data_IF_028502336956
#
_entry.id   IF_028502336956
#
_cell.length_a   1.000
_cell.length_b   1.000
_cell.length_c   1.000
_cell.angle_alpha   90.00
_cell.angle_beta   90.00
_cell.angle_gamma   90.00
#
_symmetry.space_group_name_H-M   'P 1'
#
loop_
_entity.id
_entity.type
_entity.pdbx_description
1 polymer ?
#
# COMPACT_ATOMS: atom_id res chain seq x y z
N UNK A 1 27.81 12.23 -20.84
CA UNK A 1 26.81 12.74 -19.46
C UNK A 1 25.65 11.97 -19.26
N UNK A 2 26.05 11.22 -18.01
CA UNK A 2 24.52 10.49 -17.31
C UNK A 2 23.16 11.33 -17.51
N UNK A 3 22.26 11.64 -17.85
CA UNK A 3 21.18 12.39 -17.73
C UNK A 3 20.87 12.14 -16.06
N UNK A 4 20.80 12.83 -15.59
CA UNK A 4 20.31 13.14 -14.45
C UNK A 4 18.61 12.58 -14.65
N UNK A 5 18.27 11.30 -13.51
CA UNK A 5 16.81 11.03 -13.56
C UNK A 5 15.83 11.96 -12.69
N UNK A 6 14.98 12.54 -13.79
CA UNK A 6 13.71 13.36 -13.21
C UNK A 6 12.53 12.50 -13.34
N UNK A 7 12.23 12.28 -11.81
CA UNK A 7 10.92 11.94 -11.33
C UNK A 7 9.47 13.33 -11.36
N UNK A 8 8.51 12.42 -12.31
CA UNK A 8 7.47 13.69 -12.77
C UNK A 8 5.99 13.12 -11.76
N UNK A 9 5.34 13.99 -12.19
CA UNK A 9 3.62 13.85 -11.30
C UNK A 9 3.30 12.06 -12.19
N UNK A 10 3.21 11.58 -13.46
CA UNK A 10 3.12 10.26 -13.85
C UNK A 10 4.15 9.51 -13.47
N UNK A 11 5.42 9.58 -12.97
CA UNK A 11 5.67 8.14 -12.44
C UNK A 11 5.37 8.16 -10.72
N UNK A 12 5.14 8.71 -10.09
CA UNK A 12 4.82 8.77 -9.12
C UNK A 12 3.10 8.34 -9.03
N UNK A 13 2.24 8.63 -10.01
CA UNK A 13 1.08 8.06 -10.33
C UNK A 13 1.12 6.30 -10.87
N UNK A 14 2.29 6.30 -11.52
CA UNK A 14 2.86 4.68 -11.95
C UNK A 14 2.97 3.50 -10.51
N UNK A 15 3.74 4.28 -9.97
CA UNK A 15 4.24 3.73 -8.79
C UNK A 15 3.26 3.99 -8.20
N UNK A 16 2.31 4.21 -7.51
CA UNK A 16 0.73 4.22 -6.89
C UNK A 16 0.23 2.85 -7.79
N UNK A 17 0.36 3.11 -9.21
CA UNK A 17 -0.58 1.94 -9.42
C UNK A 17 0.11 0.96 -9.52
N UNK A 18 1.49 0.55 -9.60
CA UNK A 18 2.00 -0.78 -8.96
C UNK A 18 1.95 -1.14 -7.85
N UNK A 19 2.14 -0.17 -6.56
CA UNK A 19 1.36 -0.49 -5.36
C UNK A 19 -0.11 -0.91 -5.12
N UNK A 20 -1.16 -0.55 -5.74
CA UNK A 20 -2.81 -1.14 -5.56
C UNK A 20 -2.38 -2.46 -6.22
N UNK A 21 -1.98 -2.76 -7.46
CA UNK A 21 -2.02 -3.88 -8.47
C UNK A 21 -1.47 -4.62 -7.60
N UNK A 22 -0.28 -4.73 -6.68
CA UNK A 22 0.51 -5.61 -6.34
C UNK A 22 0.07 -6.20 -4.85
N UNK A 23 -0.43 -5.24 -4.01
CA UNK A 23 -0.98 -5.26 -2.69
C UNK A 23 -2.56 -5.86 -3.31
N UNK A 24 -3.32 -5.84 -4.03
CA UNK A 24 -4.61 -6.34 -4.29
C UNK A 24 -4.63 -8.07 -4.85
N UNK A 25 -3.45 -8.09 -5.88
CA UNK A 25 -3.18 -9.27 -6.30
C UNK A 25 -2.63 -10.18 -5.42
N UNK A 26 -1.09 -10.17 -4.45
CA UNK A 26 -0.93 -10.94 -3.17
C UNK A 26 -2.19 -10.90 -2.22
N UNK A 27 -2.76 -10.30 -2.03
CA UNK A 27 -3.67 -10.31 -0.72
C UNK A 27 -4.91 -11.43 -1.16
N UNK A 28 -5.13 -11.28 -2.09
CA UNK A 28 -6.53 -11.58 -2.88
C UNK A 28 -5.95 -13.14 -3.97
N UNK A 29 -4.88 -13.34 -4.30
CA UNK A 29 -4.27 -14.63 -4.93
C UNK A 29 -5.44 -14.35 -6.49
N UNK A 30 -5.56 -13.17 -6.78
CA UNK A 30 -6.42 -13.02 -8.03
C UNK A 30 -5.63 -11.37 -8.79
N UNK A 31 -5.28 -11.31 -10.15
CA UNK A 31 -4.46 -10.67 -11.10
C UNK A 31 -5.73 -9.56 -10.91
N UNK A 32 -5.13 -8.22 -10.69
CA UNK A 32 -5.73 -7.03 -10.35
C UNK A 32 -4.51 -6.30 -11.75
N UNK A 33 -5.55 -5.79 -13.13
CA UNK A 33 -4.68 -5.07 -13.68
C UNK A 33 -5.32 -3.94 -14.15
N UNK A 34 -4.36 -2.96 -14.40
CA UNK A 34 -5.03 -0.95 -14.99
C UNK A 34 -4.64 -1.08 -16.11
N UNK A 35 -5.31 0.30 -16.48
CA UNK A 35 -5.86 0.70 -18.05
C UNK A 35 -3.62 1.54 -17.98
N UNK A 36 -3.23 1.31 -18.89
CA UNK A 36 -1.78 1.62 -19.52
C UNK A 36 -2.01 3.68 -19.90
N UNK A 37 -3.23 3.63 -20.11
CA UNK A 37 -3.66 5.29 -20.69
C UNK A 37 -4.55 5.72 -19.50
N UNK A 38 -3.60 7.12 -19.07
CA UNK A 38 -4.14 7.76 -17.73
C UNK A 38 -5.49 8.47 -18.23
N UNK A 39 -6.65 9.27 -17.74
CA UNK A 39 -7.41 9.94 -18.20
C UNK A 39 -7.12 11.71 -17.25
N UNK A 40 -7.12 12.72 -18.26
CA UNK A 40 -6.85 13.73 -17.26
C UNK A 40 -8.50 14.07 -16.83
N UNK A 41 -7.96 14.69 -15.58
CA UNK A 41 -9.46 14.73 -15.22
C UNK A 41 -9.46 16.74 -14.34
N UNK A 42 -10.48 17.13 -13.84
CA UNK A 42 -10.64 18.48 -13.24
C UNK A 42 -10.88 18.30 -11.83
N UNK A 43 -11.12 17.05 -11.05
CA UNK A 43 -12.26 17.14 -9.86
C UNK A 43 -11.49 15.79 -9.36
N UNK A 44 -11.33 15.60 -8.12
CA UNK A 44 -11.22 14.03 -7.45
C UNK A 44 -12.72 13.80 -6.94
N UNK A 45 -13.56 12.97 -7.03
CA UNK A 45 -14.72 12.51 -6.25
C UNK A 45 -14.54 11.04 -6.03
N UNK A 46 -15.35 10.74 -4.46
CA UNK A 46 -16.05 9.37 -4.28
C UNK A 46 -17.66 9.74 -4.60
N UNK A 47 -17.39 8.08 -5.33
CA UNK A 47 -18.17 8.13 -6.18
C UNK A 47 -19.31 6.49 -5.20
N UNK A 48 -20.37 6.66 -5.67
CA UNK A 48 -21.32 5.84 -5.25
C UNK A 48 -20.64 4.14 -4.30
N UNK A 49 -21.58 3.71 -3.70
CA UNK A 49 -20.70 2.16 -3.35
C UNK A 49 -19.42 2.60 -2.22
N UNK A 50 -18.50 2.10 -2.56
CA UNK A 50 -17.12 2.18 -2.25
C UNK A 50 -16.14 3.31 -1.90
N UNK A 51 -15.91 4.17 -1.63
CA UNK A 51 -15.15 5.46 -1.63
C UNK A 51 -13.76 5.29 -0.37
N UNK A 52 -12.36 5.04 -1.13
CA UNK A 52 -11.51 5.73 0.09
C UNK A 52 -11.03 6.92 -0.45
N UNK A 53 -10.81 7.29 0.65
CA UNK A 53 -9.35 8.41 0.36
C UNK A 53 -8.33 8.86 1.46
N UNK A 54 -6.82 8.78 0.79
CA UNK A 54 -6.10 9.37 1.69
C UNK A 54 -5.24 10.64 1.31
N UNK A 55 -4.67 11.62 2.70
CA UNK A 55 -3.79 12.81 2.03
C UNK A 55 -2.76 12.22 2.41
N UNK A 56 -1.83 12.77 1.54
CA UNK A 56 -0.04 12.80 1.86
C UNK A 56 0.29 14.19 1.91
N UNK A 57 1.07 14.82 2.64
CA UNK A 57 1.52 15.66 3.01
C UNK A 57 3.65 15.55 3.24
N UNK A 58 4.33 16.36 3.10
CA UNK A 58 5.79 16.34 3.34
C UNK A 58 6.43 16.62 2.13
N UNK A 59 7.02 15.89 1.13
CA UNK A 59 7.46 15.84 0.08
C UNK A 59 7.08 16.49 -1.38
N UNK A 60 5.83 16.10 -0.76
CA UNK A 60 5.06 17.10 -1.82
C UNK A 60 3.49 16.52 -0.86
N UNK A 61 2.42 17.18 -1.83
CA UNK A 61 0.58 17.43 -0.77
C UNK A 61 0.14 16.53 -2.12
N UNK A 62 -0.60 15.64 -1.67
CA UNK A 62 -1.98 15.24 -2.70
C UNK A 62 -2.52 14.16 -2.04
N UNK A 63 -3.56 14.00 -2.95
CA UNK A 63 -4.77 13.64 -2.72
C UNK A 63 -4.97 12.31 -3.73
N UNK A 64 -5.08 11.24 -2.89
CA UNK A 64 -5.69 9.79 -3.47
C UNK A 64 -7.03 9.23 -3.00
N UNK A 65 -7.75 9.06 -4.27
CA UNK A 65 -9.33 8.45 -3.85
C UNK A 65 -9.23 7.26 -5.23
N UNK A 66 -10.00 5.89 -4.24
CA UNK A 66 -9.90 5.03 -5.04
C UNK A 66 -11.28 4.85 -4.88
N UNK A 67 -12.09 4.38 -5.88
CA UNK A 67 -13.57 4.89 -6.19
C UNK A 67 -13.53 2.80 -6.60
N UNK A 68 -14.18 1.65 -5.52
CA UNK A 68 -14.70 0.14 -5.67
C UNK A 68 -15.92 0.74 -6.31
N UNK A 69 -16.50 -0.12 -7.54
CA UNK A 69 -17.86 -0.64 -7.73
C UNK A 69 -18.33 -1.50 -6.68
N UNK A 70 -19.57 -1.78 -6.41
CA UNK A 70 -20.31 -2.83 -5.52
C UNK A 70 -19.41 -4.12 -5.92
N UNK A 71 -19.57 -4.17 -7.06
CA UNK A 71 -19.08 -5.76 -7.73
C UNK A 71 -17.60 -5.81 -7.45
N UNK A 72 -16.75 -4.99 -7.55
CA UNK A 72 -15.76 -4.80 -7.77
C UNK A 72 -15.12 -5.02 -5.88
N UNK A 73 -15.98 -4.40 -5.29
CA UNK A 73 -15.53 -4.82 -3.58
C UNK A 73 -16.21 -6.21 -3.01
N UNK A 74 -16.91 -6.38 -3.70
CA UNK A 74 -17.44 -7.75 -3.28
C UNK A 74 -16.14 -8.97 -3.55
N UNK A 75 -16.10 -9.19 -4.82
CA UNK A 75 -15.26 -9.55 -5.66
C UNK A 75 -13.62 -9.93 -4.93
N UNK A 76 -12.81 -8.54 -4.50
CA UNK A 76 -11.71 -8.15 -3.74
C UNK A 76 -12.19 -8.80 -2.29
N UNK A 77 -13.00 -8.12 -1.54
CA UNK A 77 -13.55 -9.10 -0.14
C UNK A 77 -13.59 -10.39 -0.45
N UNK A 78 -14.61 -11.24 -1.37
CA UNK A 78 -14.62 -12.79 -1.36
C UNK A 78 -13.43 -13.45 -1.48
N UNK A 79 -12.07 -13.09 -2.59
CA UNK A 79 -11.09 -13.63 -2.70
C UNK A 79 -10.04 -13.26 -1.43
N UNK A 80 -10.04 -12.08 -1.00
CA UNK A 80 -9.21 -12.01 0.49
C UNK A 80 -9.16 -12.90 1.14
N UNK A 81 -10.88 -13.31 2.07
CA UNK A 81 -11.31 -14.12 2.97
C UNK A 81 -10.78 -15.05 2.52
N UNK A 82 -11.60 -15.83 1.04
CA UNK A 82 -10.76 -17.54 0.79
C UNK A 82 -9.23 -17.57 0.74
N UNK A 83 -8.71 -16.61 0.81
CA UNK A 83 -7.49 -16.87 0.48
C UNK A 83 -6.69 -16.75 2.23
N UNK A 84 -7.13 -16.76 3.27
CA UNK A 84 -7.56 -16.33 4.71
C UNK A 84 -8.06 -17.81 5.10
N UNK A 85 -8.80 -18.53 4.13
CA UNK A 85 -8.78 -19.69 4.02
C UNK A 85 -10.58 -19.96 4.59
N UNK A 86 -11.46 -18.58 4.59
CA UNK A 86 -12.84 -18.84 5.33
C UNK A 86 -13.91 -19.40 4.10
N UNK A 87 -14.93 -20.14 4.73
CA UNK A 87 -15.64 -21.07 3.48
C UNK A 87 -16.73 -19.92 2.81
N UNK A 88 -17.41 -20.50 1.97
CA UNK A 88 -18.02 -19.50 0.80
C UNK A 88 -18.94 -19.00 1.30
N UNK A 89 -20.07 -20.31 2.37
CA UNK A 89 -21.04 -20.11 3.35
C UNK A 89 -21.06 -18.58 4.46
N UNK A 90 -19.81 -18.33 4.59
CA UNK A 90 -20.14 -17.28 5.76
C UNK A 90 -19.47 -16.10 5.48
N UNK A 91 -19.41 -16.04 3.97
CA UNK A 91 -18.96 -14.89 3.63
C UNK A 91 -20.24 -14.11 3.13
N UNK A 92 -20.08 -12.60 3.51
CA UNK A 92 -21.12 -11.14 3.02
C UNK A 92 -21.21 -11.16 2.04
N UNK A 93 -22.61 -11.79 1.78
CA UNK A 93 -23.28 -11.58 0.46
C UNK A 93 -23.82 -10.24 0.21
N UNK A 94 -23.88 -9.37 0.86
CA UNK A 94 -24.35 -7.75 0.66
C UNK A 94 -22.50 -6.87 1.03
N UNK A 95 -22.96 -6.08 0.19
CA UNK A 95 -21.85 -5.14 -0.27
C UNK A 95 -22.15 -3.93 0.02
N UNK A 96 -22.92 -3.92 1.36
CA UNK A 96 -23.33 -2.89 2.82
C UNK A 96 -23.06 -3.43 3.90
N UNK A 97 -22.49 -4.51 4.14
CA UNK A 97 -21.82 -5.21 4.99
C UNK A 97 -20.77 -4.05 5.04
N UNK A 98 -20.69 -3.91 7.15
CA UNK A 98 -19.63 -3.39 7.70
C UNK A 98 -18.03 -3.50 7.24
N UNK A 99 -17.81 -5.62 7.55
CA UNK A 99 -17.09 -5.96 7.11
C UNK A 99 -16.36 -5.97 5.25
N UNK A 100 -17.31 -5.46 4.43
CA UNK A 100 -16.63 -5.36 3.01
C UNK A 100 -15.92 -4.26 3.29
N UNK A 101 -16.46 -2.87 3.96
CA UNK A 101 -15.70 -1.57 4.03
C UNK A 101 -14.73 -1.81 4.94
N UNK A 102 -14.46 -2.65 6.49
CA UNK A 102 -13.55 -2.83 7.10
C UNK A 102 -11.97 -3.66 6.27
N UNK A 103 -12.16 -4.77 5.76
CA UNK A 103 -11.55 -5.41 4.93
C UNK A 103 -10.52 -4.59 3.60
N UNK A 104 -11.56 -3.77 2.77
CA UNK A 104 -11.05 -3.05 2.15
C UNK A 104 -10.12 -1.71 2.58
N UNK A 105 -10.57 -1.59 3.88
CA UNK A 105 -9.43 -0.21 5.00
C UNK A 105 -8.41 -0.60 4.97
N UNK A 106 -8.60 -2.18 5.86
CA UNK A 106 -7.06 -2.72 5.75
C UNK A 106 -6.31 -2.82 4.73
N UNK A 107 -6.37 -3.27 3.50
CA UNK A 107 -6.23 -3.59 2.34
C UNK A 107 -5.51 -2.37 1.59
N UNK A 108 -6.14 -0.98 1.76
CA UNK A 108 -6.06 0.26 1.35
C UNK A 108 -4.64 1.20 2.29
N UNK A 109 -4.78 0.82 3.96
CA UNK A 109 -3.93 0.71 4.94
C UNK A 109 -2.34 0.30 3.80
N UNK A 110 -2.11 -0.89 3.60
CA UNK A 110 -1.32 -1.73 3.25
C UNK A 110 -0.77 -1.31 1.69
N UNK A 111 -2.18 -1.03 0.96
CA UNK A 111 -1.76 -0.25 -0.02
C UNK A 111 -0.87 1.04 -0.17
N UNK A 112 -1.14 1.76 0.84
CA UNK A 112 -0.54 3.12 1.36
C UNK A 112 0.76 2.98 1.87
N UNK A 113 0.77 2.60 2.48
CA UNK A 113 2.32 1.99 3.25
C UNK A 113 3.10 1.57 1.96
N UNK A 114 2.89 0.83 1.27
CA UNK A 114 3.72 0.34 0.23
C UNK A 114 4.58 1.24 -0.40
N UNK A 115 2.77 2.06 -0.54
CA UNK A 115 3.54 3.42 -1.71
C UNK A 115 4.07 4.35 -1.23
N UNK A 116 4.17 4.61 0.22
CA UNK A 116 4.54 5.93 0.86
C UNK A 116 6.41 4.83 1.05
N UNK A 117 6.81 3.71 1.22
CA UNK A 117 7.64 3.26 1.19
C UNK A 117 8.47 3.38 -0.05
N UNK A 118 7.76 2.44 -0.85
CA UNK A 118 8.50 3.13 -2.54
C UNK A 118 9.07 4.06 -3.05
N UNK A 119 8.12 5.25 -2.43
CA UNK A 119 8.31 7.06 -2.69
C UNK A 119 9.35 7.48 -1.49
N UNK A 120 9.22 7.12 -0.70
CA UNK A 120 10.13 7.10 0.27
C UNK A 120 12.07 6.85 -0.01
N UNK A 121 11.82 5.57 -0.56
CA UNK A 121 13.37 5.07 -0.94
C UNK A 121 13.53 6.09 -2.41
N UNK A 122 12.78 6.70 -3.19
CA UNK A 122 12.85 6.60 -4.66
C UNK A 122 13.34 7.75 -4.60
N UNK A 123 12.56 8.90 -3.66
CA UNK A 123 12.86 10.56 -3.89
C UNK A 123 13.93 10.91 -2.18
N UNK A 124 14.18 9.94 -1.81
CA UNK A 124 14.85 10.23 -1.02
C UNK A 124 14.02 11.37 0.17
N UNK A 125 12.58 11.16 0.28
CA UNK A 125 12.31 12.38 0.51
C UNK A 125 10.96 11.67 2.19
N UNK A 126 10.69 12.50 2.98
CA UNK A 126 9.92 11.87 4.15
C UNK A 126 8.41 12.45 4.11
N UNK A 127 7.73 11.51 3.36
CA UNK A 127 6.49 11.63 3.34
C UNK A 127 5.65 11.07 4.31
N UNK A 128 4.35 12.35 5.07
CA UNK A 128 3.39 11.30 6.03
C UNK A 128 1.94 11.49 5.19
N UNK A 129 1.45 10.58 5.84
CA UNK A 129 -0.27 10.39 5.07
C UNK A 129 -0.99 10.30 6.23
N UNK A 130 -2.26 10.70 6.29
CA UNK A 130 -3.55 10.77 7.38
C UNK A 130 -3.88 8.94 7.03
N UNK A 131 -4.64 8.46 7.89
CA UNK A 131 -5.13 7.18 7.78
C UNK A 131 -6.07 7.08 6.47
N UNK A 132 -6.14 6.36 5.90
CA UNK A 132 -7.23 5.79 4.74
C UNK A 132 -8.90 5.78 5.20
N UNK A 133 -9.73 6.51 4.85
CA UNK A 133 -10.79 6.80 5.11
C UNK A 133 -11.79 5.58 4.16
N UNK A 134 -12.14 4.35 4.82
CA UNK A 134 -13.68 3.98 3.55
C UNK A 134 -14.47 4.64 4.16
N UNK A 135 -15.46 4.75 2.75
CA UNK A 135 -16.53 5.46 2.98
C UNK A 135 -17.80 4.37 2.11
N UNK A 136 -18.59 4.20 2.71
CA UNK A 136 -19.73 3.52 1.83
C UNK A 136 -20.75 4.77 1.43
N UNK A 137 -21.06 4.93 0.17
CA UNK A 137 -21.60 6.06 -0.01
C UNK A 137 -22.86 5.74 -1.11
N UNK A 138 -23.99 6.24 -0.96
CA UNK A 138 -25.20 6.24 -1.68
C UNK A 138 -25.22 7.16 -2.89
N UNK A 139 -24.88 8.30 -2.95
CA UNK A 139 -24.70 9.06 -3.81
C UNK A 139 -22.79 9.92 -3.98
N UNK A 140 -23.15 10.38 -4.76
CA UNK A 140 -21.34 11.06 -5.45
C UNK A 140 -21.07 12.44 -4.58
N UNK A 141 -19.63 12.56 -3.97
CA UNK A 141 -19.37 13.36 -3.02
C UNK A 141 -18.27 14.10 -3.94
N UNK A 142 -18.11 15.17 -3.96
CA UNK A 142 -17.04 15.62 -4.64
C UNK A 142 -15.98 16.38 -3.66
N UNK A 143 -14.60 15.80 -3.22
CA UNK A 143 -13.64 15.93 -1.94
C UNK A 143 -13.18 17.03 -2.77
N UNK A 144 -12.87 18.90 -1.79
CA UNK A 144 -11.96 19.94 -2.47
C UNK A 144 -11.56 19.70 -1.29
N UNK A 145 -10.01 19.34 -1.37
CA UNK A 145 -9.12 19.50 -0.25
C UNK A 145 -8.71 21.20 -0.43
N UNK A 146 -8.99 21.83 0.65
CA UNK A 146 -7.99 22.94 0.92
C UNK A 146 -6.39 22.65 1.57
N UNK A 147 -5.63 22.23 0.55
CA UNK A 147 -4.28 21.99 0.25
C UNK A 147 -4.18 23.44 -0.76
N UNK A 148 -3.03 24.13 -0.37
CA UNK A 148 -2.73 25.20 -1.04
C UNK A 148 -2.13 24.69 -2.87
N UNK A 149 -2.48 23.81 -3.45
CA UNK A 149 -1.77 23.35 -4.24
C UNK A 149 -1.22 23.62 -5.22
N UNK A 150 -0.32 24.49 -5.72
CA UNK A 150 0.02 25.26 -7.14
C UNK A 150 -0.27 24.28 -8.07
N UNK A 151 -0.67 24.81 -8.91
CA UNK A 151 -1.03 24.35 -10.58
C UNK A 151 -1.44 22.63 -10.52
N UNK A 152 -2.95 22.21 -10.02
CA UNK A 152 -3.22 21.19 -9.49
C UNK A 152 -3.37 20.26 -10.55
N UNK A 153 -2.88 19.12 -10.79
CA UNK A 153 -2.75 17.98 -11.81
C UNK A 153 -3.75 16.76 -11.05
N UNK A 154 -4.87 16.92 -11.79
CA UNK A 154 -5.79 15.16 -11.60
C UNK A 154 -5.50 14.15 -12.60
N UNK A 155 -5.33 12.97 -12.32
CA UNK A 155 -5.62 11.93 -13.43
C UNK A 155 -6.52 11.03 -12.70
N UNK A 156 -6.90 10.03 -13.51
CA UNK A 156 -7.94 8.88 -13.18
C UNK A 156 -7.33 7.72 -13.97
N UNK A 157 -6.92 6.87 -13.31
CA UNK A 157 -6.14 5.14 -13.82
C UNK A 157 -7.94 4.49 -13.44
N UNK A 158 -8.28 3.50 -14.73
CA UNK A 158 -8.88 2.72 -14.54
C UNK A 158 -8.08 1.52 -14.26
N UNK A 159 -8.81 0.76 -13.29
CA UNK A 159 -8.26 -0.57 -12.89
C UNK A 159 -9.75 -1.67 -12.83
N UNK A 160 -9.04 -3.23 -13.17
CA UNK A 160 -10.26 -3.86 -13.52
C UNK A 160 -9.92 -5.10 -12.97
N UNK A 161 -10.67 -5.83 -12.22
CA UNK A 161 -9.89 -7.24 -11.36
C UNK A 161 -10.34 -8.47 -12.47
N UNK A 162 -10.11 -9.85 -11.97
CA UNK A 162 -9.95 -11.05 -12.59
C UNK A 162 -11.73 -11.33 -13.47
N UNK A 163 -12.62 -11.02 -12.76
CA UNK A 163 -14.01 -10.79 -13.50
C UNK A 163 -14.21 -9.76 -14.34
N UNK A 164 -13.46 -8.66 -14.87
CA UNK A 164 -13.53 -7.74 -15.34
C UNK A 164 -14.40 -6.92 -14.84
N UNK A 165 -14.51 -6.28 -13.44
CA UNK A 165 -15.07 -5.40 -12.41
C UNK A 165 -14.27 -4.27 -12.38
N UNK A 166 -14.46 -3.39 -12.77
CA UNK A 166 -13.86 -1.87 -12.94
C UNK A 166 -14.00 -1.39 -11.39
N UNK A 167 -12.97 -0.64 -10.82
CA UNK A 167 -12.73 0.43 -9.99
C UNK A 167 -11.83 1.12 -10.84
N UNK A 168 -11.86 2.89 -10.08
CA UNK A 168 -10.97 3.70 -10.48
C UNK A 168 -10.03 4.66 -8.56
N UNK A 169 -8.83 4.56 -9.54
CA UNK A 169 -8.17 5.44 -8.87
C UNK A 169 -7.91 7.06 -9.21
N UNK A 170 -7.99 8.05 -8.03
CA UNK A 170 -8.01 9.24 -8.67
C UNK A 170 -6.63 9.54 -7.97
N UNK A 171 -5.38 10.20 -8.49
CA UNK A 171 -4.17 11.24 -8.50
C UNK A 171 -5.00 12.73 -8.23
N UNK A 172 -5.10 13.38 -7.18
CA UNK A 172 -4.91 14.76 -7.57
C UNK A 172 -3.45 15.44 -6.87
N UNK A 173 -2.33 15.81 -7.04
CA UNK A 173 -1.25 17.30 -6.67
C UNK A 173 -1.05 17.99 -7.28
N UNK A 174 0.20 18.36 -6.89
CA UNK A 174 0.99 19.77 -7.42
C UNK A 174 1.96 19.09 -8.33
N UNK A 175 1.88 20.25 -9.70
CA UNK A 175 2.87 19.51 -11.11
C UNK A 175 4.03 20.01 -10.49
N UNK A 176 4.51 19.13 -9.85
CA UNK A 176 6.01 18.96 -9.51
C UNK A 176 7.27 18.13 -10.15
N UNK A 177 8.44 18.29 -10.26
CA UNK A 177 9.20 17.49 -10.67
C UNK A 177 10.29 17.50 -9.88
N UNK A 178 10.65 16.17 -9.86
CA UNK A 178 12.30 16.03 -8.88
C UNK A 178 13.51 15.61 -9.81
N UNK A 179 14.21 16.78 -9.60
CA UNK A 179 15.34 16.43 -10.47
C UNK A 179 16.78 15.90 -9.37
N UNK A 180 17.09 14.60 -9.67
CA UNK A 180 18.13 14.19 -9.18
C UNK A 180 19.74 14.82 -9.19
N UNK A 181 19.87 15.84 -8.19
CA UNK A 181 21.26 16.28 -8.05
C UNK A 181 22.27 15.54 -7.72
N UNK A 182 22.27 14.61 -7.25
CA UNK A 182 23.62 13.61 -6.73
C UNK A 182 22.89 12.14 -7.06
N UNK A 183 23.88 11.42 -7.17
CA UNK A 183 23.93 9.69 -7.24
C UNK A 183 23.79 9.32 -6.07
N UNK A 184 22.52 8.74 -5.76
CA UNK A 184 22.37 7.51 -4.75
C UNK A 184 22.12 5.94 -4.99
N UNK A 185 22.64 5.29 -4.26
CA UNK A 185 21.88 3.83 -4.77
C UNK A 185 20.56 3.91 -3.75
N UNK A 186 19.41 3.54 -4.72
CA UNK A 186 17.92 3.03 -4.47
C UNK A 186 18.19 1.84 -2.96
N UNK A 187 18.18 1.79 -2.00
CA UNK A 187 18.64 0.69 -0.91
C UNK A 187 17.53 -0.56 -1.95
N UNK A 188 18.27 -1.75 -2.00
CA UNK A 188 17.01 -2.67 -2.24
C UNK A 188 16.00 -3.23 -1.57
N UNK A 189 15.04 -3.87 -1.86
CA UNK A 189 13.89 -3.99 -0.91
C UNK A 189 14.47 -5.51 -0.10
N UNK A 190 15.15 -4.85 1.42
CA UNK A 190 15.35 -5.97 2.28
C UNK A 190 14.37 -6.98 2.29
N UNK A 191 14.20 -8.37 1.98
CA UNK A 191 12.45 -9.27 2.50
C UNK A 191 13.22 -9.47 3.91
N UNK A 192 11.65 -9.37 4.74
CA UNK A 192 11.92 -9.16 5.84
C UNK A 192 12.42 -11.04 6.07
N UNK A 193 12.48 -11.67 5.24
CA UNK A 193 13.35 -12.79 4.96
C UNK A 193 14.89 -12.84 4.76
N UNK A 194 15.56 -11.96 4.21
CA UNK A 194 16.85 -11.92 4.13
C UNK A 194 17.02 -11.30 6.01
N UNK A 195 16.42 -10.49 6.92
CA UNK A 195 16.49 -10.04 7.68
C UNK A 195 17.13 -10.89 9.12
N UNK A 196 15.68 -12.15 8.89
CA UNK A 196 15.87 -13.31 9.60
C UNK A 196 16.61 -14.15 9.32
N UNK A 197 17.14 -14.36 8.00
CA UNK A 197 18.46 -15.49 7.94
C UNK A 197 19.44 -14.83 8.44
N UNK A 198 19.58 -13.19 7.93
CA UNK A 198 21.18 -12.37 8.53
C UNK A 198 20.94 -12.80 9.80
N UNK A 199 19.58 -12.61 10.86
CA UNK A 199 19.95 -12.87 12.35
C UNK A 199 20.07 -14.09 12.47
N UNK A 200 19.40 -15.43 11.89
CA UNK A 200 20.32 -16.86 12.26
C UNK A 200 21.81 -17.22 12.08
N UNK A 201 21.93 -16.19 10.38
CA UNK A 201 23.64 -16.34 10.53
C UNK A 201 24.37 -15.62 11.84
N UNK A 202 23.75 -14.92 12.19
CA UNK A 202 24.43 -13.91 13.19
C UNK A 202 24.40 -14.55 14.64
N UNK A 203 22.91 -15.63 14.68
CA UNK A 203 23.25 -16.39 16.32
C UNK A 203 24.19 -17.55 15.73
N UNK A 204 24.00 -18.30 14.47
CA UNK A 204 24.55 -19.24 13.93
C UNK A 204 26.49 -19.44 14.61
N UNK A 205 26.89 -17.80 14.09
CA UNK A 205 28.07 -17.89 14.18
C UNK A 205 28.45 -17.24 15.72
N UNK A 206 27.67 -16.65 16.27
CA UNK A 206 27.97 -16.64 17.92
C UNK A 206 27.88 -18.47 18.53
N UNK A 207 27.12 -19.25 17.97
CA UNK A 207 26.83 -21.06 18.88
C UNK A 207 28.17 -21.26 18.31
N UNK A 208 29.14 -21.07 17.32
CA UNK A 208 30.05 -22.19 16.74
C UNK A 208 31.74 -21.23 18.00
N UNK A 209 31.56 -20.51 18.45
CA UNK A 209 32.52 -19.61 19.23
C UNK A 209 32.20 -19.70 21.11
N UNK A 210 31.26 -20.74 21.46
CA UNK A 210 31.25 -21.42 22.66
C UNK A 210 31.86 -22.37 22.37
N UNK A 211 33.08 -22.61 23.33
CA UNK A 211 33.42 -23.97 24.03
C UNK A 211 32.40 -24.76 25.17
N UNK A 212 32.16 -26.56 24.40
CA UNK A 212 31.34 -26.80 25.06
C UNK A 212 31.93 -27.38 26.14
N UNK A 213 31.04 -26.66 27.64
CA UNK A 213 30.98 -26.93 28.75
C UNK A 213 29.59 -27.32 29.36
N UNK A 214 29.53 -28.31 30.04
CA UNK A 214 29.10 -29.32 30.45
C UNK A 214 28.30 -28.37 31.46
N UNK A 215 26.84 -29.00 31.25
CA UNK A 215 25.55 -29.16 31.68
C UNK A 215 25.77 -28.35 33.41
N UNK A 216 25.11 -27.17 33.41
CA UNK A 216 24.48 -26.49 34.66
C UNK A 216 23.76 -25.67 34.11
N UNK A 217 23.58 -24.77 33.51
CA UNK A 217 22.94 -23.49 33.29
C UNK A 217 21.21 -23.44 33.58
N UNK A 218 20.79 -24.86 33.58
CA UNK A 218 19.53 -24.89 33.75
C UNK A 218 19.42 -25.11 35.11
N UNK A 219 20.31 -25.09 36.37
CA UNK A 219 19.71 -25.48 37.68
C UNK A 219 20.28 -23.99 37.94
N UNK A 220 21.19 -22.89 37.68
CA UNK A 220 21.39 -21.73 37.87
C UNK A 220 20.26 -21.10 38.09
N UNK A 221 19.53 -21.20 36.89
CA UNK A 221 17.83 -20.51 36.43
C UNK A 221 16.94 -20.21 37.87
N UNK A 222 16.71 -21.81 38.06
CA UNK A 222 15.66 -21.86 39.00
C UNK A 222 16.46 -21.42 40.36
N UNK A 223 17.46 -21.28 40.79
CA UNK A 223 17.96 -20.84 42.02
C UNK A 223 17.70 -19.33 42.15
N UNK A 224 18.11 -18.58 40.71
CA UNK A 224 18.02 -17.44 40.72
C UNK A 224 16.43 -16.57 40.91
N UNK A 225 15.52 -18.06 40.44
CA UNK A 225 13.86 -17.52 40.78
C UNK A 225 13.44 -17.89 42.23
N UNK A 226 13.83 -18.58 42.46
CA UNK A 226 13.69 -18.59 44.28
C UNK A 226 11.88 -19.38 44.26
N UNK A 227 12.51 -20.50 43.56
CA UNK A 227 11.70 -21.81 44.01
C UNK A 227 12.65 -22.89 44.34
#
# INVERSE_FOLDING_TARGET
MKKNKVVTTEDILLKLCQSVSGVLTSATSSQINYSAMVQKINKTSLKPDFGCFVLFDGGFTGLVVINFTAKAALEIYTNYMRNMGMPEEELAISHTSDEVGDVLGELMNQLVGDFTNKIRKELQTNITQNQPKMLSLNKQVILQVDTNLDRPQARRVTFSTANNNIFYLELAMDKTEFIQLEEFEVAEDESPDDILEATRKSMEDKKAAEPASNKSDADDLLDQLGL
#
